data_IF_409391448722
#
_entry.id   IF_409391448722
#
_cell.length_a   1.000
_cell.length_b   1.000
_cell.length_c   1.000
_cell.angle_alpha   90.00
_cell.angle_beta   90.00
_cell.angle_gamma   90.00
#
_symmetry.space_group_name_H-M   'P 1'
#
loop_
_entity.id
_entity.type
_entity.pdbx_description
1 polymer ?
#
# COMPACT_ATOMS: atom_id res chain seq x y z
N UNK A 1 11.83 31.30 17.26
CA UNK A 1 11.34 30.01 16.61
C UNK A 1 11.44 29.14 15.43
N UNK A 2 12.63 28.77 15.79
CA UNK A 2 12.90 27.87 14.12
C UNK A 2 11.90 26.67 13.41
N UNK A 3 11.92 27.03 12.51
CA UNK A 3 11.04 26.08 11.65
C UNK A 3 11.66 24.43 12.21
N UNK A 4 10.49 23.69 12.56
CA UNK A 4 11.06 22.05 13.24
C UNK A 4 11.03 21.16 11.36
N UNK A 5 12.24 21.01 11.21
CA UNK A 5 12.22 20.28 9.81
C UNK A 5 11.14 19.21 9.98
N UNK A 6 10.64 19.21 8.51
CA UNK A 6 9.61 17.91 8.02
C UNK A 6 10.20 16.50 8.21
N UNK A 7 9.87 15.56 8.88
CA UNK A 7 9.59 14.16 8.85
C UNK A 7 10.65 13.56 7.95
N UNK A 8 9.69 14.07 6.80
CA UNK A 8 10.16 13.48 5.38
C UNK A 8 10.03 14.38 4.30
N UNK A 9 10.58 14.05 3.19
CA UNK A 9 9.81 14.53 1.64
C UNK A 9 9.79 13.78 0.38
N UNK A 10 9.31 13.94 -0.61
CA UNK A 10 8.50 13.38 -1.51
C UNK A 10 10.00 13.84 -2.61
N UNK A 11 9.98 12.48 -3.13
CA UNK A 11 11.20 12.82 -4.38
C UNK A 11 11.26 11.73 -5.26
N UNK A 12 12.43 11.90 -6.71
CA UNK A 12 11.65 10.43 -7.38
C UNK A 12 12.64 9.38 -6.90
N UNK A 13 11.73 7.89 -7.46
CA UNK A 13 12.47 6.69 -6.52
C UNK A 13 13.43 6.15 -7.76
N UNK A 14 14.23 5.57 -7.11
CA UNK A 14 14.64 4.44 -8.15
C UNK A 14 13.93 3.13 -8.69
N UNK A 15 12.90 2.76 -7.36
CA UNK A 15 12.39 1.30 -7.26
C UNK A 15 10.90 1.80 -8.05
N UNK A 16 9.93 2.71 -8.25
CA UNK A 16 9.19 3.74 -8.68
C UNK A 16 8.93 4.55 -8.76
N UNK A 17 8.70 5.85 -9.79
CA UNK A 17 7.96 7.05 -9.87
C UNK A 17 8.46 7.67 -8.80
N UNK A 18 7.89 8.32 -7.52
CA UNK A 18 8.50 9.20 -6.57
C UNK A 18 8.38 7.99 -5.65
N UNK A 19 9.23 8.66 -4.38
CA UNK A 19 9.22 7.74 -3.14
C UNK A 19 9.12 9.05 -2.05
N UNK A 20 9.00 8.52 -0.83
CA UNK A 20 8.95 9.27 0.20
C UNK A 20 10.15 8.69 1.33
N UNK A 21 11.56 10.13 1.18
CA UNK A 21 12.22 9.67 2.02
C UNK A 21 12.23 10.52 2.99
N UNK A 22 13.22 9.87 4.44
CA UNK A 22 13.16 10.43 5.43
C UNK A 22 14.13 11.78 5.38
N UNK A 23 14.03 12.84 6.23
CA UNK A 23 14.47 14.09 6.00
C UNK A 23 15.35 14.05 7.51
N UNK A 24 15.23 13.27 8.46
CA UNK A 24 15.61 12.98 9.73
C UNK A 24 15.82 11.74 10.08
N UNK A 25 16.56 11.84 11.22
CA UNK A 25 16.13 10.26 11.79
C UNK A 25 15.12 9.67 12.46
N UNK A 26 14.73 8.62 12.45
CA UNK A 26 12.95 8.41 12.59
C UNK A 26 13.44 6.78 13.35
N UNK A 27 12.74 6.65 14.52
CA UNK A 27 12.94 5.68 15.42
C UNK A 27 11.65 4.55 15.27
N UNK A 28 12.14 3.23 15.61
CA UNK A 28 10.70 2.04 15.26
C UNK A 28 9.73 3.03 16.51
N UNK A 29 8.68 2.27 16.20
CA UNK A 29 7.26 2.88 16.29
C UNK A 29 7.06 4.40 16.49
N UNK A 30 7.69 5.26 15.42
CA UNK A 30 6.82 6.28 15.15
C UNK A 30 6.35 6.31 14.29
N UNK A 31 4.77 6.59 14.56
CA UNK A 31 4.07 6.89 13.33
C UNK A 31 4.35 8.27 12.61
N UNK A 32 4.56 8.21 11.42
CA UNK A 32 5.18 8.91 9.92
C UNK A 32 3.85 9.75 9.78
N UNK A 33 3.04 8.88 9.13
CA UNK A 33 1.87 9.21 8.54
C UNK A 33 0.78 8.80 8.56
N UNK A 34 -0.50 9.56 8.33
CA UNK A 34 -1.96 8.75 7.97
C UNK A 34 -2.08 8.57 6.45
N UNK A 35 -2.56 7.00 5.99
CA UNK A 35 -2.39 7.17 4.56
C UNK A 35 -4.22 7.60 4.58
N UNK A 36 -4.13 8.47 3.51
CA UNK A 36 -5.80 9.18 3.22
C UNK A 36 -6.08 9.11 1.89
N UNK A 37 -7.43 9.40 1.54
CA UNK A 37 -7.98 9.63 -0.07
C UNK A 37 -9.04 9.24 0.79
N UNK A 38 -10.24 9.03 -0.48
CA UNK A 38 -11.84 9.09 -0.44
C UNK A 38 -11.70 7.69 0.15
N UNK A 39 -13.08 7.17 0.76
CA UNK A 39 -13.14 6.11 1.17
C UNK A 39 -14.35 5.74 0.30
N UNK A 40 -14.29 4.05 -0.67
CA UNK A 40 -15.41 3.50 -1.05
C UNK A 40 -15.33 2.55 -0.91
N UNK A 41 -16.55 1.91 -1.36
CA UNK A 41 -16.61 -0.04 -1.60
C UNK A 41 -16.17 -0.51 -2.61
N UNK A 42 -15.58 -1.79 -2.67
CA UNK A 42 -14.89 -2.56 -3.48
C UNK A 42 -15.54 -2.47 -4.75
N UNK A 43 -16.91 -2.35 -4.64
CA UNK A 43 -17.54 -2.63 -6.19
C UNK A 43 -17.57 -1.07 -6.61
N UNK A 44 -16.94 0.15 -6.42
CA UNK A 44 -16.98 1.40 -6.56
C UNK A 44 -15.34 1.41 -7.05
N UNK A 45 -14.60 1.01 -6.31
CA UNK A 45 -13.44 0.66 -6.47
C UNK A 45 -13.35 -0.13 -8.20
N UNK A 46 -13.85 -1.34 -8.09
CA UNK A 46 -13.67 -2.08 -9.44
C UNK A 46 -14.26 -1.55 -10.23
N UNK A 47 -15.38 -0.73 -10.44
CA UNK A 47 -16.01 0.05 -11.57
C UNK A 47 -14.99 1.30 -11.58
N UNK A 48 -14.24 2.01 -10.49
CA UNK A 48 -13.36 2.81 -11.14
C UNK A 48 -12.27 2.37 -11.91
N UNK A 49 -11.71 1.49 -11.51
CA UNK A 49 -10.54 0.67 -11.84
C UNK A 49 -10.49 -0.73 -12.63
N UNK A 50 -10.72 -0.67 -13.94
CA UNK A 50 -10.48 -1.95 -14.98
C UNK A 50 -9.14 -2.59 -14.76
N UNK A 51 -8.87 -3.40 -14.35
CA UNK A 51 -7.67 -4.25 -13.83
C UNK A 51 -7.24 -4.78 -15.34
N UNK A 52 -8.10 -5.21 -16.26
CA UNK A 52 -8.15 -5.83 -17.39
C UNK A 52 -7.80 -4.79 -18.70
N UNK A 53 -7.92 -3.35 -18.00
CA UNK A 53 -7.51 -3.02 -18.93
C UNK A 53 -6.63 -1.77 -18.82
N UNK A 54 -6.19 -1.81 -17.67
CA UNK A 54 -4.89 -0.42 -17.17
C UNK A 54 -3.77 -0.84 -17.81
N UNK A 55 -2.67 0.08 -17.90
CA UNK A 55 -1.49 -0.18 -18.42
C UNK A 55 -0.70 -0.17 -17.16
N UNK A 56 -0.80 -0.18 -16.07
CA UNK A 56 -0.12 -0.05 -14.60
C UNK A 56 -1.30 -0.53 -14.22
N UNK A 57 -0.59 -1.72 -12.68
CA UNK A 57 -1.56 -1.69 -11.73
C UNK A 57 -1.87 -0.14 -10.91
N UNK A 58 -2.96 0.03 -10.70
CA UNK A 58 -3.71 0.67 -9.49
C UNK A 58 -2.88 0.67 -8.06
N UNK A 59 -1.90 0.93 -7.42
CA UNK A 59 -1.35 0.96 -6.02
C UNK A 59 -1.92 1.86 -4.96
N UNK A 60 -2.77 2.63 -5.41
CA UNK A 60 -3.43 3.57 -4.44
C UNK A 60 -4.96 3.17 -3.54
N UNK A 61 -4.69 2.13 -4.03
CA UNK A 61 -6.18 1.54 -3.01
C UNK A 61 -5.46 0.72 -1.87
N UNK A 62 -6.28 1.20 -0.31
CA UNK A 62 -5.60 0.35 0.22
C UNK A 62 -6.90 -0.12 1.28
N UNK A 63 -6.84 -1.34 1.67
CA UNK A 63 -7.84 -1.99 2.28
C UNK A 63 -8.16 -1.69 3.51
N UNK A 64 -9.12 -0.98 4.23
CA UNK A 64 -9.85 -0.64 5.65
C UNK A 64 -10.40 -1.72 6.29
N UNK A 65 -11.32 -2.60 5.60
CA UNK A 65 -11.96 -3.46 6.01
C UNK A 65 -12.34 -4.27 4.75
N UNK A 66 -13.65 -5.37 4.88
CA UNK A 66 -14.25 -6.44 3.96
C UNK A 66 -15.06 -5.31 3.51
N UNK A 67 -15.64 -4.07 3.42
CA UNK A 67 -16.74 -3.31 2.93
C UNK A 67 -16.18 -1.79 1.77
N UNK A 68 -14.64 -1.39 2.54
CA UNK A 68 -14.06 -0.53 2.80
C UNK A 68 -12.40 -0.21 2.32
N UNK A 69 -12.35 0.95 1.23
CA UNK A 69 -11.13 0.73 0.72
C UNK A 69 -11.06 2.27 0.89
N UNK A 70 -9.41 2.92 1.09
CA UNK A 70 -9.08 4.19 0.63
C UNK A 70 -8.42 4.22 -0.49
N UNK A 71 -8.90 5.37 -1.60
CA UNK A 71 -8.14 5.47 -3.08
C UNK A 71 -7.79 7.24 -2.60
N UNK A 72 -6.37 6.94 -2.52
CA UNK A 72 -5.47 7.84 -2.36
C UNK A 72 -5.40 8.38 -3.97
N UNK A 73 -5.71 8.11 -4.97
CA UNK A 73 -6.10 9.06 -6.30
C UNK A 73 -7.14 10.24 -5.73
N UNK A 74 -8.06 10.00 -5.22
CA UNK A 74 -8.81 10.90 -4.65
C UNK A 74 -8.66 11.92 -3.51
N UNK A 75 -8.32 12.86 -3.50
CA UNK A 75 -8.00 13.67 -1.98
C UNK A 75 -6.58 12.75 -1.21
N UNK A 76 -6.19 12.38 -1.90
CA UNK A 76 -5.27 11.64 -1.42
C UNK A 76 -3.57 12.82 -0.93
N UNK A 77 -2.35 11.97 0.17
CA UNK A 77 -1.39 12.81 0.67
C UNK A 77 -0.08 12.08 0.11
N UNK A 78 0.99 12.29 0.91
CA UNK A 78 2.46 12.01 0.39
C UNK A 78 2.56 10.69 0.40
N UNK A 79 1.36 9.75 1.57
CA UNK A 79 1.24 8.27 1.89
C UNK A 79 1.58 7.63 0.60
N UNK A 80 0.65 7.83 -0.32
CA UNK A 80 0.95 7.02 -1.53
C UNK A 80 1.44 6.72 -2.47
N UNK A 81 2.94 7.68 -2.21
CA UNK A 81 4.08 7.90 -2.82
C UNK A 81 5.33 6.81 -2.10
N UNK A 82 4.54 5.94 -1.17
CA UNK A 82 5.44 5.27 -0.54
C UNK A 82 5.79 3.79 -0.92
N UNK A 83 6.59 3.49 -1.44
CA UNK A 83 6.94 2.53 -2.29
C UNK A 83 6.70 0.82 -1.50
N UNK A 84 6.29 -0.37 -2.36
CA UNK A 84 6.68 -1.36 -1.79
C UNK A 84 8.40 -1.96 -1.79
N UNK A 85 8.41 -2.39 -0.77
CA UNK A 85 10.26 -3.53 -0.17
C UNK A 85 9.68 -4.77 0.75
N UNK A 86 10.28 -5.58 -0.42
CA UNK A 86 10.03 -7.38 0.21
C UNK A 86 10.92 -7.16 1.71
N UNK A 87 12.00 -6.11 1.94
CA UNK A 87 12.36 -5.86 3.22
C UNK A 87 12.49 -4.74 3.83
N UNK A 88 10.83 -4.21 4.24
CA UNK A 88 10.61 -2.67 4.59
C UNK A 88 11.42 -2.58 5.57
N UNK A 89 11.26 -1.20 5.57
CA UNK A 89 11.47 -0.17 7.12
C UNK A 89 10.34 0.52 7.90
N UNK A 90 9.03 0.12 7.13
CA UNK A 90 7.71 0.67 7.82
C UNK A 90 7.20 -0.67 7.40
N UNK A 91 5.76 -0.72 8.53
CA UNK A 91 4.48 -1.19 8.34
C UNK A 91 3.06 -0.02 8.28
N UNK A 92 2.00 -1.03 7.57
CA UNK A 92 0.71 -0.17 8.05
C UNK A 92 0.39 -0.71 9.22
N UNK A 93 -0.43 0.47 9.83
CA UNK A 93 -1.17 0.01 11.45
C UNK A 93 -2.33 0.16 11.08
N UNK A 94 -3.67 -0.41 10.90
CA UNK A 94 -4.65 0.14 11.05
C UNK A 94 -5.24 0.25 12.54
N UNK A 95 -5.98 1.18 12.75
CA UNK A 95 -6.12 1.47 14.64
C UNK A 95 -7.60 2.90 14.21
N UNK A 96 -8.22 2.33 14.58
CA UNK A 96 -9.67 2.81 14.40
C UNK A 96 -10.29 2.95 12.98
N UNK A 97 -10.34 2.21 12.64
CA UNK A 97 -10.65 2.79 11.18
C UNK A 97 -10.13 3.36 9.85
N UNK A 98 -8.67 3.77 10.35
CA UNK A 98 -7.34 4.55 9.71
C UNK A 98 -6.15 3.79 9.37
N UNK A 99 -5.59 4.29 8.71
CA UNK A 99 -4.39 3.11 8.41
C UNK A 99 -3.13 4.19 8.12
N UNK A 100 -1.94 4.32 9.41
CA UNK A 100 -0.84 4.80 9.53
C UNK A 100 0.16 3.99 8.95
N UNK A 101 1.14 4.58 8.28
CA UNK A 101 2.48 4.02 7.87
C UNK A 101 3.57 4.30 9.27
N UNK A 102 3.88 3.80 10.32
CA UNK A 102 5.04 3.57 11.00
C UNK A 102 6.33 2.84 10.66
N UNK A 103 7.39 3.26 11.52
CA UNK A 103 8.72 2.82 11.28
C UNK A 103 8.87 1.44 12.18
N UNK A 104 9.18 0.37 11.77
CA UNK A 104 9.27 -0.52 12.30
C UNK A 104 11.29 -0.92 12.11
N UNK A 105 12.17 -0.56 11.68
CA UNK A 105 13.46 0.17 12.16
C UNK A 105 13.90 1.20 12.27
N UNK A 106 15.47 1.46 12.91
CA UNK A 106 16.09 2.66 12.87
C UNK A 106 16.07 3.00 11.33
N UNK A 107 15.90 4.17 11.00
CA UNK A 107 15.65 5.02 9.60
C UNK A 107 16.86 6.03 9.63
N UNK A 108 18.24 6.48 8.81
CA UNK A 108 18.80 7.37 8.80
C UNK A 108 17.87 8.53 7.38
N UNK A 109 18.67 9.47 7.79
CA UNK A 109 18.49 10.70 6.74
C UNK A 109 18.77 10.44 5.48
N UNK A 110 17.56 10.45 4.45
CA UNK A 110 17.75 10.15 2.81
C UNK A 110 17.80 8.62 2.81
N UNK A 111 17.13 8.02 3.66
CA UNK A 111 16.12 6.61 3.28
C UNK A 111 15.16 6.13 2.27
N UNK A 112 14.65 5.84 1.69
CA UNK A 112 13.90 5.27 1.41
C UNK A 112 12.77 4.96 2.24
N UNK A 113 11.28 5.23 2.36
CA UNK A 113 10.22 4.73 3.29
C UNK A 113 9.58 3.59 2.48
N UNK A 114 9.92 2.73 3.01
CA UNK A 114 8.90 1.36 2.30
C UNK A 114 7.90 0.34 3.03
N UNK A 115 6.87 0.19 2.83
CA UNK A 115 6.43 -0.93 3.34
C UNK A 115 6.38 -2.27 2.43
N UNK A 116 5.84 -3.60 3.19
CA UNK A 116 5.20 -3.92 2.10
C UNK A 116 3.81 -4.31 2.01
N UNK A 117 3.01 -4.36 0.34
CA UNK A 117 1.84 -4.12 0.43
C UNK A 117 1.15 -5.20 0.60
N UNK A 118 1.30 -6.21 0.74
CA UNK A 118 0.70 -7.27 1.02
C UNK A 118 -0.50 -7.81 -0.07
N UNK A 119 -0.03 -7.33 -1.51
CA UNK A 119 -0.86 -6.84 -2.67
C UNK A 119 -1.39 -8.27 -3.31
N UNK A 120 -2.53 -8.60 -2.99
CA UNK A 120 -3.20 -9.93 -3.30
C UNK A 120 -4.50 -9.62 -4.59
N UNK A 121 -4.34 -11.36 -5.65
CA UNK A 121 -4.97 -10.78 -6.24
C UNK A 121 -5.65 -12.18 -6.29
N UNK A 122 -6.90 -12.39 -6.64
CA UNK A 122 -7.76 -13.29 -7.34
C UNK A 122 -7.61 -13.75 -8.95
N UNK A 123 -7.57 -14.83 -8.76
CA UNK A 123 -7.48 -15.59 -10.25
C UNK A 123 -6.18 -16.13 -11.02
N UNK A 124 -6.57 -16.32 -12.27
CA UNK A 124 -5.21 -17.27 -12.51
C UNK A 124 -4.36 -16.45 -13.66
N UNK A 125 -2.77 -16.38 -12.81
CA UNK A 125 -1.92 -15.90 -13.41
C UNK A 125 -2.12 -15.99 -14.92
N UNK A 126 -2.69 -14.24 -15.84
CA UNK A 126 -2.48 -14.90 -16.82
C UNK A 126 -1.20 -13.81 -17.49
N UNK A 127 -1.49 -14.17 -18.94
CA UNK A 127 0.10 -13.47 -19.76
C UNK A 127 0.12 -11.97 -19.74
N UNK A 128 1.97 -11.48 -19.00
CA UNK A 128 2.04 -10.52 -18.89
C UNK A 128 1.86 -10.00 -17.40
N UNK A 129 1.62 -10.83 -16.59
CA UNK A 129 1.29 -10.52 -15.14
C UNK A 129 3.01 -10.05 -14.48
N UNK A 130 3.94 -11.52 -14.56
CA UNK A 130 4.94 -11.40 -14.41
C UNK A 130 5.75 -9.87 -14.65
N UNK A 131 5.67 -9.14 -15.59
CA UNK A 131 5.93 -7.99 -15.79
C UNK A 131 5.33 -6.67 -15.14
N UNK A 132 4.33 -6.98 -15.14
CA UNK A 132 3.07 -5.95 -14.34
C UNK A 132 3.36 -5.75 -13.47
N UNK A 133 3.63 -6.44 -12.52
CA UNK A 133 3.83 -6.99 -10.76
C UNK A 133 5.20 -7.30 -10.59
N UNK A 134 6.02 -7.06 -11.36
CA UNK A 134 7.68 -7.33 -11.30
C UNK A 134 8.07 -6.13 -9.56
N UNK A 135 8.25 -6.78 -9.48
CA UNK A 135 8.69 -6.20 -7.84
C UNK A 135 10.55 -5.53 -8.26
N UNK A 136 11.07 -4.35 -8.42
CA UNK A 136 12.03 -3.46 -8.38
C UNK A 136 12.62 -2.97 -7.38
N UNK A 137 12.05 -3.82 -5.98
CA UNK A 137 12.79 -3.22 -4.73
C UNK A 137 14.19 -3.20 -4.25
N UNK A 138 14.88 -3.61 -4.95
CA UNK A 138 16.38 -3.83 -5.02
C UNK A 138 16.50 -4.88 -3.63
N UNK A 139 16.29 -5.02 -2.83
CA UNK A 139 16.27 -5.77 -1.52
C UNK A 139 17.08 -7.80 -1.75
N UNK A 140 18.16 -7.84 -1.17
CA UNK A 140 18.71 -9.02 -1.51
C UNK A 140 17.65 -10.22 -1.57
N UNK A 141 16.77 -9.96 -0.23
CA UNK A 141 15.33 -11.33 -0.16
C UNK A 141 14.46 -10.94 -1.35
N UNK A 142 14.09 -9.95 -2.06
CA UNK A 142 13.39 -9.32 -3.08
C UNK A 142 12.55 -11.29 -3.70
N UNK A 143 11.26 -11.13 -3.36
CA UNK A 143 10.16 -12.23 -4.08
C UNK A 143 10.15 -11.93 -5.42
N UNK A 144 10.62 -10.45 -6.16
CA UNK A 144 10.23 -10.78 -7.90
C UNK A 144 9.35 -10.49 -8.23
N UNK A 145 8.13 -10.04 -7.08
CA UNK A 145 6.81 -9.64 -7.68
C UNK A 145 6.63 -8.92 -6.11
N UNK A 146 5.18 -7.66 -6.27
CA UNK A 146 4.80 -6.95 -5.57
C UNK A 146 3.82 -8.13 -4.89
N UNK A 147 2.91 -9.08 -5.48
CA UNK A 147 2.39 -9.93 -4.84
C UNK A 147 2.50 -10.75 -4.03
N UNK A 148 1.12 -11.31 -2.60
CA UNK A 148 1.76 -12.29 -2.13
C UNK A 148 1.37 -13.60 -2.40
N UNK A 149 1.80 -14.41 -2.07
CA UNK A 149 1.54 -15.65 -2.01
C UNK A 149 -0.02 -15.75 -2.15
N UNK A 150 -0.58 -17.03 -2.82
CA UNK A 150 -2.03 -16.80 -3.12
C UNK A 150 -2.39 -17.61 -1.78
N UNK A 151 -3.16 -16.45 -1.26
CA UNK A 151 -4.21 -16.79 0.28
C UNK A 151 -4.98 -18.13 0.16
N UNK A 152 -4.70 -19.31 0.13
CA UNK A 152 -5.86 -20.11 0.32
C UNK A 152 -7.29 -19.39 0.25
N UNK A 153 -8.29 -19.98 -0.32
CA UNK A 153 -9.58 -18.68 -0.39
C UNK A 153 -10.33 -19.64 1.21
N UNK A 154 -10.42 -17.77 1.91
CA UNK A 154 -11.21 -17.74 2.99
C UNK A 154 -12.93 -18.51 2.57
N UNK A 155 -13.29 -19.35 3.65
CA UNK A 155 -14.73 -19.56 3.54
C UNK A 155 -15.38 -18.50 4.29
N UNK A 156 -16.16 -18.09 2.45
CA UNK A 156 -17.17 -17.13 2.53
C UNK A 156 -18.16 -17.49 4.03
N UNK A 157 -18.01 -16.52 4.85
CA UNK A 157 -19.42 -16.71 5.62
C UNK A 157 -20.78 -16.56 4.94
N UNK A 158 -21.77 -17.75 5.51
CA UNK A 158 -22.66 -18.01 4.80
C UNK A 158 -23.69 -16.85 5.34
N UNK A 159 -23.79 -16.40 3.92
CA UNK A 159 -24.77 -15.00 4.43
C UNK A 159 -26.04 -15.35 4.99
N UNK A 160 -26.47 -15.29 5.96
CA UNK A 160 -28.17 -16.07 6.57
C UNK A 160 -28.75 -15.19 5.53
N UNK A 161 -29.39 -15.78 5.14
CA UNK A 161 -31.03 -15.37 4.42
C UNK A 161 -31.91 -15.06 5.41
N UNK A 162 -32.05 -13.35 5.05
CA UNK A 162 -33.25 -13.05 5.85
C UNK A 162 -34.53 -13.82 5.74
N UNK A 163 -35.28 -14.35 6.93
CA UNK A 163 -36.84 -15.09 6.79
C UNK A 163 -37.50 -14.24 5.76
N UNK A 164 -38.03 -14.18 5.09
CA UNK A 164 -39.39 -13.55 4.43
C UNK A 164 -40.39 -13.75 5.62
N UNK A 165 -41.19 -12.31 5.99
CA UNK A 165 -42.07 -11.63 6.49
C UNK A 165 -43.40 -11.68 5.23
#
# INVERSE_FOLDING_TARGET
MGRRQPTFVVRRSSIQGKGVFASRRIHPGTRIIEYKGERVSSEEADRRYDDDHMERHHTFLFTVDDHILIDAAVDGNEARFINHSCDPNCEAVLEDGRVYIEAIKNIQPGIELTYDYHYEREGPYEKGWAELYACHCGAENCRGTILDKPRPPTPRSRRRKKPRR
#
